data_IF_143643143842
#
_entry.id   IF_143643143842
#
_cell.length_a   1.000
_cell.length_b   1.000
_cell.length_c   1.000
_cell.angle_alpha   90.00
_cell.angle_beta   90.00
_cell.angle_gamma   90.00
#
_symmetry.space_group_name_H-M   'P 1'
#
loop_
_entity.id
_entity.type
_entity.pdbx_description
1 polymer ?
#
# COMPACT_ATOMS: atom_id res chain seq x y z
N UNK A 1 -33.56 -15.38 15.07
CA UNK A 1 -33.26 -15.25 13.80
C UNK A 1 -31.79 -15.02 14.26
N UNK A 2 -30.63 -16.39 14.09
CA UNK A 2 -29.43 -16.24 14.56
C UNK A 2 -28.92 -15.82 13.30
N UNK A 3 -27.96 -14.64 13.62
CA UNK A 3 -26.90 -14.10 12.76
C UNK A 3 -25.71 -14.81 13.16
N UNK A 4 -25.25 -15.70 12.31
CA UNK A 4 -24.19 -16.86 12.16
C UNK A 4 -22.84 -15.49 11.86
N UNK A 5 -22.50 -14.86 13.11
CA UNK A 5 -20.94 -14.51 13.19
C UNK A 5 -19.86 -15.32 12.72
N UNK A 6 -19.86 -15.59 11.35
CA UNK A 6 -18.58 -16.60 10.83
C UNK A 6 -17.55 -15.65 10.88
N UNK A 7 -16.43 -16.37 11.35
CA UNK A 7 -15.00 -15.57 10.56
C UNK A 7 -15.42 -15.35 8.83
N UNK A 8 -14.83 -14.37 8.57
CA UNK A 8 -14.29 -14.43 6.90
C UNK A 8 -13.74 -15.31 6.49
N UNK A 9 -13.97 -15.80 5.15
CA UNK A 9 -13.20 -16.99 4.78
C UNK A 9 -11.93 -16.65 3.78
N UNK A 10 -11.68 -15.68 4.18
CA UNK A 10 -10.55 -14.70 3.77
C UNK A 10 -9.65 -14.45 4.81
N UNK A 11 -8.37 -14.90 5.22
CA UNK A 11 -7.46 -14.23 6.13
C UNK A 11 -6.59 -12.98 5.65
N UNK A 12 -6.08 -13.14 4.32
CA UNK A 12 -5.50 -11.56 4.35
C UNK A 12 -5.99 -11.54 2.84
N UNK A 13 -5.77 -10.03 2.52
CA UNK A 13 -5.90 -10.02 0.96
C UNK A 13 -4.94 -8.80 0.83
N UNK A 14 -4.65 -8.87 -0.90
CA UNK A 14 -3.25 -7.64 -1.14
C UNK A 14 -3.39 -7.79 -3.19
N UNK A 15 -2.86 -7.11 -3.15
CA UNK A 15 -3.10 -6.06 -4.79
C UNK A 15 -1.25 -6.24 -5.34
N UNK A 16 -0.38 -7.16 -5.37
CA UNK A 16 1.13 -7.25 -5.52
C UNK A 16 1.18 -6.94 -7.01
N UNK A 17 0.66 -6.96 -7.57
CA UNK A 17 0.93 -6.62 -9.31
C UNK A 17 0.17 -6.03 -10.12
N UNK A 18 0.05 -4.96 -11.33
CA UNK A 18 -0.76 -4.95 -12.65
C UNK A 18 0.17 -5.50 -13.55
N UNK A 19 -0.89 -5.67 -14.86
CA UNK A 19 -0.19 -6.19 -16.21
C UNK A 19 -0.93 -5.10 -16.88
N UNK A 20 -0.39 -4.32 -17.95
CA UNK A 20 -1.09 -3.73 -18.71
C UNK A 20 -1.22 -4.46 -20.47
N UNK A 21 -2.06 -4.88 -20.72
CA UNK A 21 -2.34 -6.05 -21.94
C UNK A 21 -1.73 -4.78 -23.32
N UNK A 22 -1.36 -5.46 -24.59
CA UNK A 22 -1.08 -5.18 -25.10
C UNK A 22 -1.87 -5.37 -26.40
N UNK A 23 -1.41 -4.30 -27.81
CA UNK A 23 -2.71 -4.42 -28.77
C UNK A 23 -4.28 -3.58 -28.42
N UNK A 24 -5.03 -3.93 -29.21
CA UNK A 24 -5.95 -3.18 -29.19
C UNK A 24 -6.80 -2.81 -28.06
N UNK A 25 -6.62 -3.72 -27.19
CA UNK A 25 -7.44 -3.83 -26.09
C UNK A 25 -6.73 -3.52 -24.73
N UNK A 26 -6.14 -2.49 -25.08
CA UNK A 26 -5.26 -1.70 -23.56
C UNK A 26 -5.98 -1.76 -22.30
N UNK A 27 -6.26 -3.08 -21.47
CA UNK A 27 -6.72 -3.09 -20.42
C UNK A 27 -5.80 -3.32 -19.58
N UNK A 28 -5.50 -2.14 -18.24
CA UNK A 28 -5.15 -3.00 -17.18
C UNK A 28 -5.85 -3.75 -15.84
N UNK A 29 -5.13 -4.68 -15.66
CA UNK A 29 -5.99 -5.85 -15.16
C UNK A 29 -4.49 -5.98 -13.38
N UNK A 30 -5.43 -5.38 -12.09
CA UNK A 30 -4.78 -5.82 -10.77
C UNK A 30 -4.70 -6.72 -10.48
N UNK A 31 -3.79 -7.79 -10.37
CA UNK A 31 -3.52 -9.39 -9.90
C UNK A 31 -4.25 -8.84 -7.96
N UNK A 32 -5.02 -9.61 -7.81
CA UNK A 32 -5.73 -9.38 -6.71
C UNK A 32 -5.04 -10.91 -5.79
N UNK A 33 -4.51 -10.81 -4.96
CA UNK A 33 -4.28 -11.73 -4.06
C UNK A 33 -5.08 -12.45 -3.21
N UNK A 34 -5.37 -13.54 -2.90
CA UNK A 34 -6.08 -14.04 -1.52
C UNK A 34 -6.21 -14.83 -1.04
N UNK A 35 -5.78 -15.47 0.41
CA UNK A 35 -4.80 -16.19 1.43
C UNK A 35 -6.39 -16.88 1.85
N UNK A 36 -7.37 -17.72 1.51
CA UNK A 36 -8.03 -17.94 2.68
C UNK A 36 -7.67 -18.51 3.90
N UNK A 37 -8.67 -18.79 4.35
CA UNK A 37 -8.77 -19.35 6.12
C UNK A 37 -8.24 -20.79 5.96
N UNK A 38 -8.39 -21.69 5.19
CA UNK A 38 -8.00 -22.91 5.28
C UNK A 38 -7.93 -23.17 3.25
N UNK A 39 -7.42 -23.30 2.72
CA UNK A 39 -6.31 -24.02 1.08
C UNK A 39 -5.52 -22.77 0.53
N UNK A 40 -5.26 -23.72 -0.53
CA UNK A 40 -3.85 -22.58 -0.84
C UNK A 40 -4.63 -20.61 -1.16
N UNK A 41 -3.29 -19.57 -1.12
CA UNK A 41 -3.67 -18.70 -1.93
C UNK A 41 -3.87 -18.72 -3.22
N UNK A 42 -4.92 -17.81 -3.41
CA UNK A 42 -4.57 -17.72 -5.05
C UNK A 42 -4.81 -16.41 -5.94
N UNK A 43 -5.25 -16.23 -6.90
CA UNK A 43 -5.43 -14.70 -7.84
C UNK A 43 -6.72 -14.57 -7.98
N UNK A 44 -6.96 -13.36 -8.26
CA UNK A 44 -8.26 -12.79 -9.52
C UNK A 44 -7.69 -11.71 -10.32
N UNK A 45 -7.68 -11.56 -11.33
CA UNK A 45 -7.49 -10.29 -11.99
C UNK A 45 -8.48 -9.48 -12.32
N UNK A 46 -8.37 -8.49 -12.06
CA UNK A 46 -9.45 -7.21 -11.97
C UNK A 46 -9.26 -5.92 -12.04
N UNK A 47 -10.30 -5.57 -13.53
CA UNK A 47 -10.38 -3.87 -13.42
C UNK A 47 -10.14 -3.35 -12.73
N UNK A 48 -10.20 -1.92 -12.96
CA UNK A 48 -10.40 -0.73 -12.36
C UNK A 48 -11.75 -0.31 -12.33
N UNK A 49 -12.32 -0.68 -13.37
CA UNK A 49 -14.23 -0.79 -13.28
C UNK A 49 -14.96 -1.63 -12.64
N UNK A 50 -14.35 -3.15 -12.16
CA UNK A 50 -14.86 -3.51 -11.15
C UNK A 50 -14.73 -3.28 -9.80
N UNK A 51 -13.51 -2.59 -9.63
CA UNK A 51 -13.52 -2.03 -8.02
C UNK A 51 -14.67 -0.88 -7.95
N UNK A 52 -14.46 -0.10 -9.01
CA UNK A 52 -15.83 1.26 -9.14
C UNK A 52 -17.08 0.26 -8.99
N UNK A 53 -17.11 -0.46 -9.35
CA UNK A 53 -18.39 -1.56 -9.05
C UNK A 53 -19.00 -1.94 -8.15
N UNK A 54 -17.37 -2.24 -7.30
CA UNK A 54 -17.25 -3.04 -5.91
C UNK A 54 -17.73 -1.91 -5.05
N UNK A 55 -17.64 -0.92 -4.73
CA UNK A 55 -17.74 -0.07 -4.06
C UNK A 55 -19.03 0.65 -4.30
N UNK A 56 -19.20 0.93 -5.42
CA UNK A 56 -20.47 1.73 -5.48
C UNK A 56 -21.91 0.25 -4.69
N UNK A 57 -22.03 -0.84 -4.90
CA UNK A 57 -22.60 -1.86 -4.64
C UNK A 57 -22.52 -1.99 -2.82
N UNK A 58 -21.18 -1.71 -2.65
CA UNK A 58 -21.11 -1.76 -1.21
C UNK A 58 -21.82 -0.66 -0.13
N UNK A 59 -21.14 0.47 -0.72
CA UNK A 59 -21.80 1.65 -0.42
C UNK A 59 -23.52 1.70 0.17
N UNK A 60 -24.35 0.95 -1.13
CA UNK A 60 -25.65 1.07 -1.54
C UNK A 60 -25.87 0.52 -0.49
N UNK A 61 -25.39 -1.25 -0.16
CA UNK A 61 -26.03 -1.87 0.62
C UNK A 61 -25.44 -1.49 2.42
N UNK A 62 -24.20 -1.26 2.62
CA UNK A 62 -23.45 -0.88 4.08
C UNK A 62 -23.35 0.68 4.09
N UNK A 63 -24.36 1.22 3.65
CA UNK A 63 -24.13 2.93 3.81
C UNK A 63 -23.36 3.00 5.35
N UNK A 64 -23.46 2.61 6.51
CA UNK A 64 -23.11 2.73 7.75
C UNK A 64 -21.70 2.64 8.15
N UNK A 65 -21.08 1.34 7.16
CA UNK A 65 -19.72 1.14 7.18
C UNK A 65 -18.57 1.78 6.27
N UNK A 66 -17.81 3.04 7.74
CA UNK A 66 -16.37 3.93 6.80
C UNK A 66 -15.90 2.89 5.94
N UNK A 67 -15.76 3.13 4.62
CA UNK A 67 -14.93 2.44 3.77
C UNK A 67 -14.36 3.71 2.88
N UNK A 68 -12.59 3.50 2.78
CA UNK A 68 -11.62 4.73 2.38
C UNK A 68 -12.33 4.62 1.21
N UNK A 69 -11.98 6.14 0.01
CA UNK A 69 -12.11 6.47 -1.45
C UNK A 69 -11.15 5.44 -2.39
N UNK A 70 -12.08 5.39 -3.18
CA UNK A 70 -11.45 4.60 -4.60
C UNK A 70 -10.01 6.11 -4.92
N UNK A 71 -9.24 5.62 -5.61
CA UNK A 71 -8.61 6.46 -6.22
C UNK A 71 -9.58 6.91 -7.26
N UNK A 72 -8.84 8.49 -7.94
CA UNK A 72 -9.59 8.56 -8.98
C UNK A 72 -9.59 8.18 -10.26
N UNK A 73 -10.70 8.07 -10.80
CA UNK A 73 -10.56 8.12 -12.65
C UNK A 73 -9.54 9.54 -13.04
N UNK A 74 -8.62 8.98 -13.83
CA UNK A 74 -8.07 9.25 -14.80
C UNK A 74 -7.81 9.86 -15.53
N UNK A 75 -8.29 11.10 -16.61
CA UNK A 75 -8.91 11.76 -18.09
C UNK A 75 -7.50 10.52 -19.10
N UNK A 76 -8.32 10.02 -19.81
CA UNK A 76 -7.92 9.06 -20.82
C UNK A 76 -6.65 9.50 -21.45
N UNK A 77 -6.79 11.05 -21.81
CA UNK A 77 -5.76 11.67 -22.69
C UNK A 77 -4.70 11.99 -22.01
N UNK A 78 -4.29 11.83 -20.04
CA UNK A 78 -2.86 11.49 -19.54
C UNK A 78 -2.35 10.64 -19.63
N UNK A 79 -3.16 9.19 -19.89
CA UNK A 79 -2.10 7.87 -20.16
C UNK A 79 -2.58 7.22 -19.05
N UNK A 80 -1.45 6.46 -18.73
CA UNK A 80 -1.56 5.14 -17.59
C UNK A 80 0.31 5.49 -17.56
N UNK A 81 0.47 6.21 -16.56
CA UNK A 81 2.13 5.94 -16.42
C UNK A 81 2.39 4.97 -15.40
N UNK A 82 3.55 4.02 -15.24
CA UNK A 82 3.69 3.06 -14.40
C UNK A 82 3.56 3.48 -13.16
N UNK A 83 4.08 5.05 -12.50
CA UNK A 83 4.02 5.23 -11.29
C UNK A 83 2.69 5.51 -11.31
N UNK A 84 1.53 6.22 -11.60
CA UNK A 84 0.16 6.14 -11.60
C UNK A 84 -0.68 5.01 -11.14
N UNK A 85 -0.13 3.69 -12.28
CA UNK A 85 -0.88 2.62 -11.66
C UNK A 85 -0.10 2.17 -10.51
N UNK A 86 0.59 2.21 -10.27
CA UNK A 86 1.73 1.90 -9.09
C UNK A 86 0.79 2.93 -8.22
N UNK A 87 0.54 3.79 -7.85
CA UNK A 87 -0.04 4.81 -6.88
C UNK A 87 -1.80 4.40 -6.89
N UNK A 88 -2.00 3.63 -7.68
CA UNK A 88 -3.48 2.90 -8.30
C UNK A 88 -3.96 1.77 -7.32
N UNK A 89 -2.81 1.18 -7.56
CA UNK A 89 -2.47 -0.51 -6.97
C UNK A 89 -2.63 -0.71 -5.67
N UNK A 90 -1.58 0.56 -4.99
CA UNK A 90 -1.88 0.31 -3.49
C UNK A 90 -2.81 1.12 -3.05
N UNK A 91 -3.76 2.49 -3.32
CA UNK A 91 -4.79 3.10 -3.15
C UNK A 91 -6.14 1.78 -3.28
N UNK A 92 -5.85 0.58 -4.45
CA UNK A 92 -6.69 -0.52 -3.83
C UNK A 92 -6.68 -1.40 -3.40
N UNK A 93 -5.37 -2.09 -3.09
CA UNK A 93 -5.52 -3.02 -1.67
C UNK A 93 -5.25 -1.88 -0.80
N UNK A 94 -5.36 -0.92 -0.31
CA UNK A 94 -5.98 -0.80 1.07
C UNK A 94 -7.13 -0.52 1.08
N UNK A 95 -8.10 -0.31 0.25
CA UNK A 95 -9.16 -0.36 -0.43
C UNK A 95 -9.80 -1.69 0.52
N UNK A 96 -9.39 -3.00 -0.29
CA UNK A 96 -9.32 -4.19 0.00
C UNK A 96 -9.71 -4.80 1.26
N UNK A 97 -8.05 -4.43 1.84
CA UNK A 97 -8.03 -4.39 3.36
C UNK A 97 -9.24 -3.65 4.71
N UNK A 98 -9.61 -2.46 4.21
CA UNK A 98 -10.37 -2.36 4.68
C UNK A 98 -11.67 -2.71 4.54
N UNK A 99 -12.01 -3.29 3.41
CA UNK A 99 -13.44 -4.35 3.47
C UNK A 99 -13.28 -5.08 4.51
N UNK A 100 -12.31 -6.33 4.20
CA UNK A 100 -12.04 -6.89 4.89
C UNK A 100 -11.68 -7.22 6.02
N UNK A 101 -11.26 -5.99 6.79
CA UNK A 101 -11.26 -5.36 8.10
C UNK A 101 -12.22 -5.00 8.87
N UNK A 102 -13.51 -4.87 7.70
CA UNK A 102 -14.62 -3.96 8.32
C UNK A 102 -15.54 -4.92 9.56
N UNK A 103 -16.40 -4.26 10.43
CA UNK A 103 -16.73 -4.69 11.42
C UNK A 103 -17.64 -5.39 10.49
N UNK A 104 -18.81 -6.31 10.64
CA UNK A 104 -19.78 -7.06 10.25
C UNK A 104 -20.22 -7.72 8.86
N UNK A 105 -21.14 -7.77 8.44
CA UNK A 105 -21.38 -8.39 7.18
C UNK A 105 -20.91 -8.23 5.64
N UNK A 106 -20.82 -6.97 6.16
CA UNK A 106 -19.71 -6.44 5.02
C UNK A 106 -18.24 -7.57 4.34
N UNK A 107 -18.33 -8.35 5.13
CA UNK A 107 -17.01 -9.28 5.04
C UNK A 107 -17.33 -10.66 4.52
N UNK A 108 -18.82 -10.49 4.44
CA UNK A 108 -19.36 -12.07 4.07
C UNK A 108 -20.36 -11.61 2.59
N UNK A 109 -20.63 -10.59 2.55
CA UNK A 109 -21.25 -10.27 1.55
C UNK A 109 -21.35 -11.23 0.24
N UNK A 110 -22.58 -11.45 -0.56
CA UNK A 110 -22.13 -12.13 -1.64
C UNK A 110 -21.50 -10.90 -2.90
N UNK A 111 -21.76 -9.61 -3.22
CA UNK A 111 -20.93 -8.96 -3.84
C UNK A 111 -19.36 -8.81 -3.66
N UNK A 112 -18.78 -8.66 -2.43
CA UNK A 112 -17.50 -8.84 -2.18
C UNK A 112 -16.79 -10.41 -2.88
N UNK A 113 -17.77 -11.73 -1.89
CA UNK A 113 -17.21 -12.81 -2.30
C UNK A 113 -17.08 -13.00 -3.14
N UNK A 114 -18.20 -12.65 -4.45
CA UNK A 114 -18.44 -12.80 -5.89
C UNK A 114 -16.99 -11.84 -6.59
N UNK A 115 -16.66 -10.73 -6.12
CA UNK A 115 -15.48 -10.26 -6.62
C UNK A 115 -13.89 -10.70 -6.43
N UNK A 116 -14.13 -11.36 -5.12
CA UNK A 116 -12.78 -12.17 -4.96
C UNK A 116 -12.88 -13.64 -5.45
N UNK A 117 -13.96 -14.20 -5.52
CA UNK A 117 -13.80 -15.45 -6.42
C UNK A 117 -14.56 -15.76 -7.60
N UNK A 118 -14.71 -14.53 -8.59
CA UNK A 118 -15.32 -14.44 -9.58
C UNK A 118 -13.33 -14.76 -10.79
N UNK A 119 -13.51 -15.47 -11.57
CA UNK A 119 -11.96 -15.44 -12.91
C UNK A 119 -10.77 -16.10 -11.18
N UNK A 120 -11.49 -17.14 -11.20
CA UNK A 120 -10.02 -17.81 -10.43
C UNK A 120 -9.61 -19.09 -11.69
N UNK A 121 -8.79 -18.31 -11.68
CA UNK A 121 -7.67 -18.71 -13.05
C UNK A 121 -8.79 -19.46 -14.25
N UNK A 122 -9.10 -18.20 -14.75
CA UNK A 122 -9.28 -18.35 -16.45
C UNK A 122 -8.67 -18.09 -17.03
N UNK A 123 -7.48 -17.38 -16.98
CA UNK A 123 -6.09 -17.10 -17.21
C UNK A 123 -5.05 -16.49 -16.14
N UNK A 124 -5.32 -17.92 -15.88
CA UNK A 124 -3.37 -17.63 -15.07
C UNK A 124 -2.77 -17.68 -16.63
N UNK A 125 -2.51 -16.49 -17.21
CA UNK A 125 -1.30 -16.51 -18.50
C UNK A 125 0.40 -16.36 -17.47
N UNK A 126 0.94 -17.55 -17.70
CA UNK A 126 2.04 -17.52 -17.61
C UNK A 126 2.79 -16.31 -17.67
N UNK A 127 2.57 -14.92 -16.94
CA UNK A 127 3.01 -13.54 -16.93
C UNK A 127 4.89 -13.64 -17.60
N UNK A 128 5.09 -14.29 -18.02
CA UNK A 128 6.74 -14.58 -18.19
C UNK A 128 6.95 -12.67 -19.15
N UNK A 129 6.70 -11.71 -17.74
CA UNK A 129 7.57 -10.41 -18.42
C UNK A 129 9.03 -10.66 -18.04
N UNK A 130 9.53 -10.37 -18.95
CA UNK A 130 10.61 -10.61 -19.30
C UNK A 130 11.54 -9.03 -18.53
N UNK A 131 12.60 -9.26 -17.69
CA UNK A 131 12.69 -8.51 -17.04
C UNK A 131 12.70 -8.03 -15.13
N UNK A 132 12.49 -9.07 -14.68
CA UNK A 132 12.02 -9.27 -13.24
C UNK A 132 12.71 -10.08 -12.31
N UNK A 133 14.07 -10.82 -12.47
CA UNK A 133 14.38 -11.64 -11.86
C UNK A 133 14.78 -10.99 -10.32
N UNK A 134 15.15 -9.51 -10.39
CA UNK A 134 15.11 -8.85 -8.85
C UNK A 134 13.87 -8.56 -7.84
N UNK A 135 12.80 -7.61 -9.11
CA UNK A 135 11.81 -7.09 -8.69
C UNK A 135 11.05 -8.61 -7.77
N UNK A 136 10.90 -10.22 -8.35
CA UNK A 136 10.25 -11.05 -8.14
C UNK A 136 10.22 -11.43 -6.35
N UNK A 137 11.43 -11.48 -5.82
CA UNK A 137 11.70 -11.37 -4.57
C UNK A 137 11.50 -10.22 -3.46
N UNK A 138 10.60 -9.49 -4.28
CA UNK A 138 10.39 -8.09 -3.45
C UNK A 138 9.06 -7.78 -3.18
N UNK A 139 8.09 -8.83 -4.67
CA UNK A 139 6.91 -8.51 -4.65
C UNK A 139 5.94 -10.16 -4.04
N UNK A 140 6.54 -11.28 -4.33
CA UNK A 140 5.83 -12.14 -3.50
C UNK A 140 5.98 -12.94 -2.21
N UNK A 141 7.05 -11.51 -1.64
CA UNK A 141 6.85 -12.06 0.00
C UNK A 141 6.29 -11.04 0.81
N UNK A 142 5.18 -11.02 0.24
CA UNK A 142 3.88 -10.31 1.38
C UNK A 142 3.16 -11.13 2.34
N UNK A 143 3.52 -12.38 2.09
CA UNK A 143 3.28 -13.69 2.99
C UNK A 143 4.33 -14.17 4.37
N UNK A 144 5.43 -14.54 3.40
CA UNK A 144 6.87 -14.63 4.62
C UNK A 144 6.59 -13.63 5.84
N UNK A 145 7.06 -14.16 7.44
CA UNK A 145 7.44 -13.34 8.11
C UNK A 145 8.75 -12.96 7.82
N UNK A 146 8.59 -11.44 7.35
CA UNK A 146 10.12 -11.05 7.24
C UNK A 146 10.87 -10.71 8.38
N UNK A 147 11.81 -11.33 8.60
CA UNK A 147 12.50 -10.98 9.72
C UNK A 147 13.90 -10.18 9.63
N UNK A 148 13.88 -9.05 10.54
CA UNK A 148 14.41 -7.80 10.63
C UNK A 148 15.64 -8.07 11.20
N UNK A 149 16.90 -7.42 10.74
CA UNK A 149 17.88 -7.70 11.12
C UNK A 149 17.93 -7.28 12.47
N UNK A 150 18.59 -7.81 13.45
CA UNK A 150 18.75 -7.65 15.36
C UNK A 150 18.88 -6.09 15.12
N UNK A 151 20.14 -5.86 14.49
CA UNK A 151 20.45 -4.40 14.77
C UNK A 151 19.63 -3.32 14.06
N UNK A 152 18.48 -3.72 13.38
CA UNK A 152 17.88 -2.49 12.90
C UNK A 152 16.69 -2.12 13.59
N UNK A 153 17.16 -0.85 13.95
CA UNK A 153 16.37 0.06 15.03
C UNK A 153 14.63 0.40 14.90
N UNK A 154 14.59 0.07 13.29
CA UNK A 154 13.15 0.33 13.33
C UNK A 154 12.56 -0.88 12.56
N UNK A 155 11.39 -1.46 13.36
CA UNK A 155 10.76 -2.50 12.58
C UNK A 155 9.30 -2.57 12.26
N UNK A 156 8.84 -1.85 12.75
CA UNK A 156 7.63 -1.25 12.11
C UNK A 156 7.31 0.14 12.18
N UNK A 157 6.52 0.66 10.94
CA UNK A 157 5.95 2.14 11.10
C UNK A 157 4.63 2.27 10.73
N UNK A 158 3.75 3.19 11.29
CA UNK A 158 2.28 3.43 11.01
C UNK A 158 2.07 4.84 10.68
N UNK A 159 1.71 5.01 10.06
CA UNK A 159 1.14 6.90 9.84
C UNK A 159 -0.81 6.85 10.37
N UNK A 160 -1.39 6.75 11.95
CA UNK A 160 -2.30 6.37 11.70
C UNK A 160 -3.37 7.97 11.59
N UNK A 161 -2.80 8.92 11.39
CA UNK A 161 -3.61 10.00 11.02
C UNK A 161 -2.81 11.04 10.31
N UNK A 162 -3.33 12.11 9.81
CA UNK A 162 -2.69 13.45 9.58
C UNK A 162 -3.39 14.61 10.49
N UNK A 163 -2.79 15.22 10.33
CA UNK A 163 -3.47 16.57 11.05
C UNK A 163 -3.34 17.91 9.55
N UNK A 164 -4.39 18.27 9.52
CA UNK A 164 -4.38 19.82 8.39
C UNK A 164 -4.31 20.83 9.11
N UNK A 165 -2.92 21.62 9.07
CA UNK A 165 -2.60 23.16 9.38
C UNK A 165 -3.60 24.00 8.54
N UNK A 166 -2.89 25.22 8.74
CA UNK A 166 -3.37 26.37 8.10
C UNK A 166 -2.60 26.48 6.23
N UNK A 167 -1.23 26.34 6.64
CA UNK A 167 -0.69 25.95 5.09
C UNK A 167 0.11 24.84 5.23
N UNK A 168 0.09 23.61 5.84
CA UNK A 168 0.78 22.59 5.22
C UNK A 168 -0.26 21.25 6.58
N UNK A 169 0.10 19.98 5.41
CA UNK A 169 -0.33 18.80 6.31
C UNK A 169 0.70 18.17 6.84
N UNK A 170 0.73 18.19 8.18
CA UNK A 170 1.50 16.68 9.22
C UNK A 170 0.96 15.76 9.09
N UNK A 171 1.91 14.38 9.12
CA UNK A 171 1.42 12.92 8.51
C UNK A 171 2.17 12.56 10.51
N UNK A 172 1.42 12.27 11.22
CA UNK A 172 2.18 11.25 12.04
C UNK A 172 2.42 9.80 12.36
N UNK A 173 3.97 9.97 12.24
CA UNK A 173 4.63 8.43 11.88
C UNK A 173 4.89 8.14 13.04
N UNK A 174 4.69 6.91 13.62
CA UNK A 174 4.50 5.90 14.45
C UNK A 174 5.62 5.33 14.35
N UNK A 175 6.51 4.78 14.68
CA UNK A 175 7.91 3.90 14.88
C UNK A 175 7.91 3.04 15.72
N UNK A 176 8.41 2.00 15.45
CA UNK A 176 8.95 1.17 17.11
C UNK A 176 10.02 0.21 17.06
N UNK A 177 10.69 -0.24 17.46
CA UNK A 177 11.65 -1.32 17.32
C UNK A 177 11.38 -2.68 18.02
N UNK A 178 9.98 -2.75 18.32
CA UNK A 178 9.51 -4.16 18.43
C UNK A 178 8.23 -4.20 17.99
N UNK A 179 7.70 -5.71 17.72
CA UNK A 179 6.12 -5.56 17.60
C UNK A 179 5.21 -4.99 18.63
N UNK A 180 4.25 -4.84 18.36
CA UNK A 180 2.79 -4.25 19.48
C UNK A 180 3.29 -5.27 20.53
N UNK A 181 3.76 -6.25 20.41
CA UNK A 181 3.25 -7.31 21.89
C UNK A 181 4.25 -7.73 22.75
N UNK A 182 5.31 -7.05 22.93
CA UNK A 182 6.45 -6.90 24.01
C UNK A 182 6.04 -5.47 24.54
N UNK A 183 6.65 -5.86 26.22
CA UNK A 183 6.38 -4.14 27.60
C UNK A 183 7.20 -2.97 26.80
N UNK A 184 6.30 -2.12 26.85
CA UNK A 184 6.60 -0.81 26.42
C UNK A 184 7.91 -1.04 27.55
N UNK A 185 9.29 -0.55 26.69
CA UNK A 185 10.56 0.07 27.53
C UNK A 185 10.05 1.20 26.49
N UNK A 186 10.38 2.56 27.76
CA UNK A 186 9.94 3.93 27.63
C UNK A 186 10.64 4.57 26.10
N UNK A 187 11.66 4.12 25.34
CA UNK A 187 12.28 4.31 24.00
C UNK A 187 12.26 3.67 23.03
N UNK A 188 11.57 2.26 22.97
CA UNK A 188 11.08 1.67 21.97
C UNK A 188 9.72 1.73 20.86
N UNK A 189 9.34 3.22 21.06
CA UNK A 189 8.17 3.66 20.37
C UNK A 189 8.03 5.02 20.16
N UNK A 190 8.27 5.66 19.44
CA UNK A 190 7.83 7.34 18.97
C UNK A 190 7.45 7.75 18.23
N UNK A 191 7.06 8.81 17.79
CA UNK A 191 6.52 9.38 17.21
C UNK A 191 6.88 11.01 16.40
N UNK A 192 7.21 11.10 15.19
CA UNK A 192 7.29 12.40 13.99
C UNK A 192 6.04 12.17 13.53
N UNK A 193 6.36 14.50 13.34
CA UNK A 193 5.53 14.89 12.77
C UNK A 193 6.06 15.28 11.17
N UNK A 194 5.57 14.53 10.58
CA UNK A 194 6.68 15.19 8.90
C UNK A 194 5.32 15.93 8.03
N UNK A 195 6.00 16.36 7.40
CA UNK A 195 5.44 17.09 5.75
C UNK A 195 5.42 16.06 4.52
N UNK A 196 4.82 16.00 3.47
CA UNK A 196 4.62 15.60 1.95
C UNK A 196 6.21 15.81 1.67
N UNK A 197 6.72 17.17 2.01
CA UNK A 197 7.89 17.74 1.02
C UNK A 197 9.21 17.38 2.05
N UNK A 198 8.74 16.65 3.33
CA UNK A 198 9.84 16.16 4.23
C UNK A 198 10.23 14.93 3.45
N UNK A 199 9.20 14.04 2.96
CA UNK A 199 9.17 12.60 2.51
C UNK A 199 10.20 13.07 0.98
N UNK A 200 9.38 13.67 -0.05
CA UNK A 200 10.04 13.84 -0.75
C UNK A 200 11.46 14.43 -0.83
N UNK A 201 12.37 15.30 0.15
CA UNK A 201 13.70 15.57 0.41
C UNK A 201 13.97 14.20 0.70
N UNK A 202 14.12 13.14 1.82
CA UNK A 202 14.40 12.22 1.85
C UNK A 202 14.63 11.18 1.24
N UNK A 203 13.46 11.46 0.16
CA UNK A 203 13.91 10.06 -0.63
C UNK A 203 14.71 10.19 -2.03
N UNK A 204 14.69 11.54 -2.17
CA UNK A 204 15.68 12.18 -3.15
C UNK A 204 17.23 12.55 -2.26
N UNK A 205 17.53 12.28 -1.36
CA UNK A 205 18.71 12.10 -0.68
C UNK A 205 19.44 10.66 -0.47
N UNK A 206 18.13 10.37 -0.25
CA UNK A 206 18.30 8.69 -0.09
C UNK A 206 18.65 7.73 -1.39
N UNK A 207 17.82 8.04 -2.52
CA UNK A 207 18.23 7.82 -3.65
C UNK A 207 19.88 8.31 -4.76
N UNK A 208 19.98 9.39 -3.90
CA UNK A 208 21.41 9.65 -4.21
C UNK A 208 22.08 8.94 -3.37
N UNK A 209 22.46 9.02 -2.38
CA UNK A 209 23.31 7.91 -1.37
C UNK A 209 23.12 6.58 -1.66
N UNK A 210 22.41 5.72 -2.25
CA UNK A 210 22.26 4.47 -2.37
C UNK A 210 22.85 4.33 -3.88
N UNK A 211 22.79 5.12 -5.05
CA UNK A 211 23.21 5.60 -5.67
C UNK A 211 24.75 5.69 -5.79
N UNK A 212 25.54 5.79 -4.90
CA UNK A 212 26.73 6.30 -4.61
C UNK A 212 27.33 5.41 -4.05
N UNK A 213 26.65 4.40 -3.21
CA UNK A 213 27.04 3.76 -1.86
C UNK A 213 26.76 2.18 -1.98
N UNK A 214 25.36 1.67 -2.41
CA UNK A 214 25.02 0.38 -3.14
C UNK A 214 23.82 0.53 -4.23
N UNK A 215 24.46 0.59 -5.34
CA UNK A 215 23.86 0.56 -6.63
C UNK A 215 22.53 -0.67 -6.72
N UNK A 216 22.55 -1.56 -6.25
CA UNK A 216 22.21 -3.46 -5.99
C UNK A 216 20.99 -2.62 -4.80
N UNK A 217 21.08 -1.72 -3.93
CA UNK A 217 19.81 -1.60 -2.90
C UNK A 217 19.00 -0.29 -3.93
N UNK A 218 19.69 0.31 -4.69
CA UNK A 218 18.54 1.48 -5.54
C UNK A 218 17.60 0.78 -6.61
N UNK A 219 18.04 0.03 -7.02
CA UNK A 219 17.08 -1.49 -7.88
C UNK A 219 16.34 -2.22 -6.85
N UNK A 220 16.33 -1.81 -5.34
CA UNK A 220 15.52 -2.69 -4.64
C UNK A 220 14.06 -1.33 -4.04
N UNK A 221 14.57 -0.39 -4.56
CA UNK A 221 13.17 0.24 -4.12
C UNK A 221 12.17 0.34 -4.92
N UNK A 222 10.88 1.01 -4.40
CA UNK A 222 9.70 0.85 -5.52
C UNK A 222 9.47 1.60 -6.13
N UNK A 223 8.72 1.61 -6.92
CA UNK A 223 8.51 2.59 -7.79
C UNK A 223 8.38 3.49 -7.54
N UNK A 224 8.38 4.73 -8.43
CA UNK A 224 9.04 6.06 -7.97
C UNK A 224 8.22 6.68 -6.87
N UNK A 225 8.89 7.47 -5.77
CA UNK A 225 7.86 7.73 -4.80
C UNK A 225 6.64 8.72 -5.56
N UNK A 226 5.58 9.22 -4.86
CA UNK A 226 4.63 9.38 -5.44
C UNK A 226 4.69 11.56 -5.20
N UNK A 227 4.46 11.78 -6.83
CA UNK A 227 5.16 13.47 -6.54
C UNK A 227 4.13 13.76 -6.33
N UNK A 228 4.84 15.79 -6.22
CA UNK A 228 4.05 16.47 -5.52
C UNK A 228 3.19 16.97 -6.71
N UNK A 229 2.02 16.98 -6.41
CA UNK A 229 0.53 17.32 -7.13
C UNK A 229 0.35 18.83 -7.02
N UNK A 230 0.03 19.19 -7.82
CA UNK A 230 0.04 20.77 -8.53
C UNK A 230 -1.28 21.09 -7.74
N UNK A 231 -0.71 23.08 -6.64
CA UNK A 231 -2.15 23.16 -5.82
C UNK A 231 -2.74 23.98 -6.80
N UNK A 232 -2.88 24.42 -8.07
CA UNK A 232 -3.53 24.93 -8.82
C UNK A 232 -4.92 23.59 -9.18
N UNK A 233 -4.55 22.60 -9.51
CA UNK A 233 -5.54 21.13 -10.09
C UNK A 233 -5.95 20.56 -8.72
N UNK A 234 -5.05 20.40 -7.44
CA UNK A 234 -5.58 19.78 -6.65
C UNK A 234 -6.14 20.32 -5.14
N UNK A 235 -7.22 20.44 -4.37
CA UNK A 235 -7.18 20.72 -3.22
C UNK A 235 -6.06 20.00 -2.12
N UNK A 236 -5.15 20.43 -1.48
CA UNK A 236 -4.13 19.39 -0.80
C UNK A 236 -4.83 19.59 0.55
N UNK A 237 -6.04 19.99 0.84
CA UNK A 237 -7.22 19.87 2.32
C UNK A 237 -7.76 18.82 1.98
N UNK A 238 -7.93 18.55 0.74
CA UNK A 238 -9.26 17.67 0.43
C UNK A 238 -8.82 16.20 1.64
N UNK A 239 -9.79 15.64 2.87
CA UNK A 239 -9.94 14.61 3.16
C UNK A 239 -9.40 13.25 2.57
N UNK A 240 -10.05 13.26 1.13
CA UNK A 240 -9.53 12.12 0.45
C UNK A 240 -8.04 12.30 -0.56
N UNK A 241 -8.16 13.41 -0.64
CA UNK A 241 -6.26 13.45 -1.15
C UNK A 241 -5.33 12.85 -0.09
N UNK A 242 -5.34 13.92 1.18
CA UNK A 242 -4.80 13.58 2.32
C UNK A 242 -4.93 12.20 2.65
N UNK A 243 -5.60 11.54 2.87
CA UNK A 243 -5.76 9.94 2.98
C UNK A 243 -5.31 9.10 1.79
N UNK A 244 -5.43 9.35 0.69
CA UNK A 244 -4.67 8.92 -0.18
C UNK A 244 -3.11 8.77 -0.34
N UNK A 245 -2.79 10.21 0.24
CA UNK A 245 -1.27 10.55 0.34
C UNK A 245 -1.03 9.61 1.64
N UNK A 246 -1.34 9.62 2.57
CA UNK A 246 -1.25 9.10 4.08
C UNK A 246 -0.80 7.15 3.71
N UNK A 247 -1.91 6.86 2.64
CA UNK A 247 -1.82 5.68 2.55
C UNK A 247 -0.41 5.04 1.94
N UNK A 248 0.25 5.64 0.95
CA UNK A 248 1.06 6.16 -0.02
C UNK A 248 2.10 5.66 0.86
N UNK A 249 2.33 7.06 1.33
CA UNK A 249 3.87 7.64 2.17
C UNK A 249 3.88 6.64 3.64
N UNK A 250 3.15 5.83 4.36
CA UNK A 250 2.79 4.68 4.81
C UNK A 250 3.07 3.58 3.76
N UNK A 251 2.72 3.00 3.29
CA UNK A 251 3.26 1.36 2.29
C UNK A 251 4.49 1.76 1.43
N UNK A 252 5.73 3.33 1.37
CA UNK A 252 6.61 3.78 1.23
C UNK A 252 7.81 3.50 2.15
N UNK A 253 7.25 4.11 3.12
CA UNK A 253 8.00 3.63 4.11
C UNK A 253 8.24 1.95 4.51
N UNK A 254 7.45 1.75 4.71
CA UNK A 254 6.93 0.12 5.46
C UNK A 254 7.73 -1.04 4.37
N UNK A 255 8.03 -0.42 3.11
CA UNK A 255 8.99 -1.06 1.75
C UNK A 255 10.45 -0.46 2.17
N UNK A 256 11.09 0.50 2.71
CA UNK A 256 11.99 1.39 2.81
C UNK A 256 12.87 0.37 3.90
N UNK A 257 12.09 -0.08 5.03
CA UNK A 257 12.36 -1.15 6.37
C UNK A 257 12.66 -2.60 5.39
N UNK A 258 11.94 -2.81 4.62
CA UNK A 258 12.32 -4.53 4.01
C UNK A 258 13.96 -4.20 3.44
N UNK A 259 14.50 -2.88 3.11
CA UNK A 259 15.54 -2.95 2.27
C UNK A 259 16.95 -2.52 3.36
N UNK A 260 17.70 -3.72 3.68
CA UNK A 260 18.27 -2.98 4.73
C UNK A 260 18.99 -1.87 4.71
N UNK A 261 19.73 -1.59 3.83
CA UNK A 261 20.86 -0.66 3.12
C UNK A 261 19.95 1.06 3.04
N UNK A 262 18.67 0.85 3.03
CA UNK A 262 17.53 1.84 3.12
C UNK A 262 17.49 2.02 4.75
N UNK A 263 17.01 1.21 5.54
CA UNK A 263 16.12 1.20 6.69
C UNK A 263 17.98 1.83 7.53
N UNK A 264 18.83 0.90 7.49
CA UNK A 264 19.92 1.71 8.17
C UNK A 264 20.62 2.77 7.59
N UNK A 265 20.39 4.01 6.80
CA UNK A 265 20.72 4.94 6.55
C UNK A 265 20.65 6.17 7.49
N UNK A 266 21.28 6.51 7.51
CA UNK A 266 21.40 8.30 8.23
C UNK A 266 20.28 9.11 7.67
N UNK A 267 20.16 8.77 6.28
CA UNK A 267 18.68 10.02 5.84
C UNK A 267 17.54 9.13 6.45
N UNK A 268 17.42 8.17 6.25
CA UNK A 268 16.16 7.46 6.77
C UNK A 268 15.82 7.58 8.06
N UNK A 269 16.85 7.20 9.14
CA UNK A 269 16.53 7.06 10.46
C UNK A 269 16.55 9.04 11.20
N UNK A 270 17.59 9.42 10.55
CA UNK A 270 16.68 10.82 10.67
C UNK A 270 15.62 11.44 10.60
N UNK A 271 14.93 11.12 8.95
CA UNK A 271 13.80 11.37 8.88
C UNK A 271 12.62 11.22 9.76
N UNK A 272 12.98 9.65 10.21
CA UNK A 272 12.01 8.83 10.91
C UNK A 272 12.13 9.11 12.70
N UNK A 273 13.34 9.93 13.16
CA UNK A 273 13.95 10.53 14.20
C UNK A 273 13.52 9.91 15.46
N UNK A 274 14.46 8.58 14.51
CA UNK A 274 15.36 7.55 15.79
C UNK A 274 15.99 8.63 16.85
N UNK A 275 15.89 8.37 17.80
CA UNK A 275 16.65 8.70 19.20
C UNK A 275 18.03 8.65 19.28
N UNK A 276 19.04 9.84 19.27
CA UNK A 276 20.22 9.79 19.63
C UNK A 276 20.98 9.87 17.92
N UNK A 277 20.20 10.45 16.67
CA UNK A 277 20.25 9.81 15.30
C UNK A 277 20.36 11.54 14.56
#
# INVERSE_FOLDING_TARGET
MVVVEGPSAVQRIGVPRFVTGSGANKATLFAVRVVPVAGPAYFVSKRFTQFVNLDRELRAQYADVPLPALPPKRPKILGQSNEFLEERRILLEHFLKSVLNADGPITTCTTFLNFIGSDRDADAVDIEGDNTGSMKHLLFDVDEPYEFPDLQEIRHISIPQAKVMSDHILYQIHCSATPHTELRHSHSHWVSLKRFTDFLTMMKDLRAELARTCPDALCKLPLAPPTRKSRVLHDHTDPVFVEHRRVLLEYYLNKLLRIEQAASSDIFLKYCAVPGI
#
